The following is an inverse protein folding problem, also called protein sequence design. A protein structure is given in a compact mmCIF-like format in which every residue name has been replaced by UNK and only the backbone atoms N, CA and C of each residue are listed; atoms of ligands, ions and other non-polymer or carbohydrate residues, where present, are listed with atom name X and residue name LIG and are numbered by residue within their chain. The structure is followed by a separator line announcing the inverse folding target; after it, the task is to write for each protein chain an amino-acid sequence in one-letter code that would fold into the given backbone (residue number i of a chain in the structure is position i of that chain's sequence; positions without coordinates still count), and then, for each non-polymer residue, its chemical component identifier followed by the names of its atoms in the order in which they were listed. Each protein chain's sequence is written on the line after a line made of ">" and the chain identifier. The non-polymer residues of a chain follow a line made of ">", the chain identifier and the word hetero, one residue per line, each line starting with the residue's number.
data_IF_751304048191
#
_entry.id   IF_751304048191
#
_cell.length_a   1.000
_cell.length_b   1.000
_cell.length_c   1.000
_cell.angle_alpha   90.00
_cell.angle_beta   90.00
_cell.angle_gamma   90.00
#
_symmetry.space_group_name_H-M   'P 1'
#
loop_
_entity.id
_entity.type
_entity.pdbx_description
1 polymer ?
#
# COMPACT_ATOMS: atom_id res chain seq x y z
N UNK A 1 -38.69 54.81 2.38
CA UNK A 1 -39.13 54.27 2.17
C UNK A 1 -38.48 52.24 1.74
N UNK A 2 -38.16 51.72 2.92
CA UNK A 2 -38.05 50.42 2.49
C UNK A 2 -36.73 49.80 2.22
N UNK A 3 -35.98 49.50 3.40
CA UNK A 3 -35.00 48.62 2.97
C UNK A 3 -35.40 46.75 2.56
N UNK A 4 -34.64 46.16 1.88
CA UNK A 4 -33.84 44.44 2.01
C UNK A 4 -33.15 44.43 1.36
N UNK A 5 -31.78 44.13 2.44
CA UNK A 5 -30.83 43.03 2.44
C UNK A 5 -31.35 41.09 2.04
N UNK A 6 -30.58 41.06 1.15
CA UNK A 6 -30.33 39.07 1.05
C UNK A 6 -29.33 38.84 1.44
N UNK A 7 -28.81 37.93 2.51
CA UNK A 7 -28.10 37.27 2.10
C UNK A 7 -27.62 35.84 1.27
N UNK A 8 -26.50 35.20 1.20
CA UNK A 8 -26.39 33.72 0.51
C UNK A 8 -26.62 32.52 0.86
N UNK A 9 -26.85 32.04 -0.01
CA UNK A 9 -25.48 30.98 -0.06
C UNK A 9 -25.13 29.97 -1.09
N UNK A 10 -23.99 29.80 -1.17
CA UNK A 10 -23.02 28.21 -1.42
C UNK A 10 -23.89 27.64 -2.59
N UNK A 11 -23.20 27.01 -3.37
CA UNK A 11 -23.16 25.79 -4.04
C UNK A 11 -21.76 25.94 -5.40
N UNK A 12 -20.77 25.00 -5.21
CA UNK A 12 -21.33 23.58 -4.94
C UNK A 12 -20.22 23.03 -6.10
N UNK A 13 -18.79 22.91 -6.54
CA UNK A 13 -18.11 22.04 -7.54
C UNK A 13 -17.41 21.46 -6.09
N UNK A 14 -18.00 20.56 -5.26
CA UNK A 14 -17.14 19.05 -4.90
C UNK A 14 -17.38 18.20 -6.05
N UNK A 15 -16.37 18.18 -6.67
CA UNK A 15 -15.84 17.26 -8.06
C UNK A 15 -16.34 15.88 -6.61
N UNK A 16 -17.42 15.33 -7.12
CA UNK A 16 -17.87 14.41 -6.32
C UNK A 16 -17.09 13.18 -7.52
N UNK A 17 -16.30 12.70 -6.59
CA UNK A 17 -15.54 12.01 -7.32
C UNK A 17 -16.41 10.19 -7.36
N UNK A 18 -17.09 9.36 -8.08
CA UNK A 18 -17.41 8.06 -8.33
C UNK A 18 -16.62 7.67 -7.45
N UNK A 19 -17.95 6.96 -6.18
CA UNK A 19 -17.57 5.90 -5.29
C UNK A 19 -16.48 4.76 -5.84
N UNK A 20 -16.95 3.98 -7.16
CA UNK A 20 -16.02 2.87 -7.69
C UNK A 20 -14.52 3.38 -7.81
N UNK A 21 -14.36 4.81 -8.27
CA UNK A 21 -12.95 5.08 -8.82
C UNK A 21 -12.00 4.92 -7.34
N UNK A 22 -12.38 4.98 -6.29
CA UNK A 22 -11.74 4.82 -5.01
C UNK A 22 -11.04 3.06 -4.51
N UNK A 23 -11.64 2.47 -5.38
CA UNK A 23 -11.45 0.62 -4.88
C UNK A 23 -10.94 0.05 -5.90
N UNK A 24 -11.15 0.80 -7.60
CA UNK A 24 -10.03 0.38 -8.66
C UNK A 24 -8.61 0.34 -8.54
N UNK A 25 -7.99 -0.86 -7.73
CA UNK A 25 -6.41 -1.02 -7.59
C UNK A 25 -6.01 -1.11 -9.05
N UNK A 26 -5.46 -0.46 -10.25
CA UNK A 26 -4.73 -1.37 -11.34
C UNK A 26 -3.79 -2.30 -10.75
N UNK A 27 -3.44 -3.57 -11.82
CA UNK A 27 -2.66 -4.24 -11.01
C UNK A 27 -1.62 -4.03 -10.94
N UNK A 28 -0.60 -4.82 -10.38
CA UNK A 28 0.45 -4.28 -10.00
C UNK A 28 1.86 -4.23 -11.17
N UNK A 29 2.24 -3.23 -11.31
CA UNK A 29 3.23 -3.44 -13.02
C UNK A 29 4.39 -3.66 -12.39
N UNK A 30 4.87 -4.74 -13.05
CA UNK A 30 6.30 -5.32 -13.06
C UNK A 30 7.04 -4.37 -12.20
N UNK A 31 7.91 -4.91 -11.75
CA UNK A 31 8.66 -3.94 -11.00
C UNK A 31 10.13 -3.96 -11.75
N UNK A 32 10.83 -2.31 -12.47
CA UNK A 32 12.25 -2.45 -12.93
C UNK A 32 13.16 -3.05 -12.55
N UNK A 33 13.86 -3.15 -11.28
CA UNK A 33 14.29 -3.94 -10.98
C UNK A 33 13.86 -5.51 -10.75
N UNK A 34 13.09 -6.34 -11.30
CA UNK A 34 12.17 -7.19 -11.25
C UNK A 34 13.63 -8.35 -12.62
N UNK A 35 14.06 -9.37 -12.21
CA UNK A 35 15.18 -10.38 -13.00
C UNK A 35 14.55 -11.61 -13.50
N UNK A 36 13.66 -11.99 -12.54
CA UNK A 36 13.14 -13.19 -12.77
C UNK A 36 11.56 -13.42 -11.90
N UNK A 37 10.71 -14.57 -11.83
CA UNK A 37 9.80 -14.52 -11.39
C UNK A 37 9.58 -15.92 -11.00
N UNK A 38 9.87 -16.05 -9.80
CA UNK A 38 9.02 -17.84 -9.13
C UNK A 38 8.04 -18.17 -9.40
N UNK A 39 8.05 -19.18 -10.56
CA UNK A 39 6.32 -20.21 -10.44
C UNK A 39 5.82 -21.20 -9.11
N UNK A 40 4.89 -21.18 -8.69
CA UNK A 40 4.66 -21.85 -7.59
C UNK A 40 4.75 -23.33 -7.92
N UNK A 41 5.00 -23.88 -9.01
CA UNK A 41 5.14 -25.69 -9.22
C UNK A 41 6.37 -25.43 -9.79
N UNK A 42 6.84 -24.63 -9.78
CA UNK A 42 8.91 -24.92 -9.95
C UNK A 42 9.60 -26.23 -9.30
N UNK A 43 9.63 -27.09 -9.83
CA UNK A 43 10.54 -27.88 -8.77
C UNK A 43 11.85 -26.85 -8.59
N UNK A 44 12.47 -27.98 -7.17
CA UNK A 44 13.32 -27.19 -6.43
C UNK A 44 14.45 -27.04 -7.05
N UNK A 45 15.12 -28.46 -7.94
CA UNK A 45 16.22 -28.24 -9.06
C UNK A 45 15.92 -27.37 -10.20
N UNK A 46 15.06 -27.09 -10.39
CA UNK A 46 14.43 -26.45 -11.65
C UNK A 46 15.38 -24.54 -10.86
N UNK A 47 14.45 -24.12 -10.01
CA UNK A 47 14.29 -22.64 -8.84
C UNK A 47 16.20 -22.42 -8.72
N UNK A 48 16.40 -23.28 -7.95
CA UNK A 48 18.09 -23.31 -7.57
C UNK A 48 18.91 -23.12 -8.71
N UNK A 49 18.93 -23.87 -10.22
CA UNK A 49 19.80 -23.54 -10.97
C UNK A 49 19.02 -22.18 -11.72
N UNK A 50 17.63 -21.85 -11.97
CA UNK A 50 17.37 -20.04 -11.61
C UNK A 50 17.82 -19.25 -11.11
N UNK A 51 18.57 -19.35 -9.59
CA UNK A 51 18.77 -18.67 -8.64
C UNK A 51 20.17 -18.08 -9.45
N UNK A 52 20.77 -19.59 -9.24
CA UNK A 52 22.56 -19.89 -9.38
C UNK A 52 22.57 -18.31 -11.05
N UNK A 53 21.50 -18.82 -12.12
CA UNK A 53 21.65 -18.39 -13.26
C UNK A 53 21.72 -16.89 -12.68
N UNK A 54 20.73 -16.18 -12.35
CA UNK A 54 20.52 -14.50 -11.70
C UNK A 54 21.90 -13.95 -11.02
N UNK A 55 21.90 -14.90 -9.89
CA UNK A 55 23.23 -14.21 -9.11
C UNK A 55 24.63 -14.20 -10.13
N UNK A 56 24.57 -14.94 -11.20
CA UNK A 56 26.15 -14.83 -11.92
C UNK A 56 25.57 -13.76 -12.82
N UNK A 57 24.77 -12.90 -13.17
CA UNK A 57 24.57 -11.99 -13.85
C UNK A 57 25.14 -10.95 -13.07
N UNK A 58 25.95 -9.64 -14.29
CA UNK A 58 26.50 -8.94 -13.48
C UNK A 58 25.28 -7.85 -13.47
N UNK A 59 25.24 -7.51 -11.54
CA UNK A 59 24.87 -6.58 -11.02
C UNK A 59 24.52 -5.14 -11.67
N UNK A 60 23.66 -5.37 -12.22
CA UNK A 60 23.24 -3.64 -12.78
C UNK A 60 22.48 -2.91 -11.44
N UNK A 61 23.13 -1.89 -11.06
CA UNK A 61 22.73 -1.28 -9.71
C UNK A 61 20.95 -0.72 -10.09
N UNK A 62 20.27 -1.53 -9.21
CA UNK A 62 18.74 -1.22 -9.55
C UNK A 62 18.62 0.00 -9.81
N UNK A 63 17.64 0.59 -10.39
CA UNK A 63 17.19 1.68 -10.68
C UNK A 63 16.55 2.68 -9.43
N UNK A 64 17.24 3.28 -8.75
CA UNK A 64 16.61 4.12 -7.54
C UNK A 64 15.07 3.94 -7.25
N UNK A 65 14.49 3.99 -6.22
CA UNK A 65 13.27 3.39 -6.16
C UNK A 65 12.23 4.24 -6.62
N UNK A 66 12.51 5.50 -6.69
CA UNK A 66 11.94 6.67 -6.93
C UNK A 66 11.74 7.04 -8.56
N UNK A 67 12.01 6.17 -9.08
CA UNK A 67 12.08 6.10 -10.83
C UNK A 67 11.21 4.66 -10.89
N UNK A 68 10.72 3.54 -9.94
CA UNK A 68 10.08 2.84 -10.36
C UNK A 68 8.72 3.21 -9.90
N UNK A 69 7.68 3.20 -10.66
CA UNK A 69 6.10 3.45 -10.31
C UNK A 69 5.66 2.56 -9.10
N UNK A 70 6.05 1.43 -8.80
CA UNK A 70 6.24 0.40 -8.12
C UNK A 70 6.74 0.51 -6.71
N UNK A 71 7.98 0.86 -6.76
CA UNK A 71 8.67 1.19 -5.60
C UNK A 71 8.49 2.24 -5.18
N UNK A 72 8.55 3.61 -5.62
CA UNK A 72 8.36 4.87 -5.34
C UNK A 72 6.85 5.03 -4.12
N UNK A 73 6.03 3.82 -4.39
CA UNK A 73 4.93 3.35 -3.61
C UNK A 73 5.27 3.87 -2.14
N UNK A 74 5.61 4.99 -1.54
CA UNK A 74 5.52 4.81 0.03
C UNK A 74 4.34 4.56 1.06
N UNK A 75 4.69 3.83 1.80
CA UNK A 75 2.88 4.29 3.00
C UNK A 75 3.64 5.50 3.57
N UNK A 76 2.15 5.79 3.45
CA UNK A 76 1.79 7.25 3.86
C UNK A 76 1.50 7.28 5.90
N UNK A 77 1.47 8.44 5.77
CA UNK A 77 1.14 8.85 8.14
C UNK A 77 0.12 7.56 8.10
N UNK A 78 -1.29 7.98 7.21
CA UNK A 78 -2.48 7.29 7.98
C UNK A 78 -2.28 5.79 7.61
N UNK A 79 -1.19 5.39 6.86
CA UNK A 79 -2.06 3.78 6.36
C UNK A 79 -0.53 2.76 7.34
N UNK A 80 0.27 3.62 7.77
CA UNK A 80 1.38 3.70 8.93
C UNK A 80 0.73 3.26 9.94
N UNK A 81 0.23 4.11 10.73
CA UNK A 81 -1.01 4.43 11.77
C UNK A 81 -1.48 3.23 11.94
N UNK A 82 -2.42 2.74 10.73
CA UNK A 82 -3.46 1.34 10.52
C UNK A 82 -2.30 0.32 10.77
N UNK A 83 -1.08 0.11 10.23
CA UNK A 83 -0.60 -1.35 9.82
C UNK A 83 0.31 -1.33 11.48
N UNK A 84 0.44 -0.25 12.07
CA UNK A 84 1.07 0.12 13.85
C UNK A 84 -0.11 -0.87 14.57
N UNK A 85 -1.75 -0.12 14.30
CA UNK A 85 -2.51 -0.92 15.38
C UNK A 85 -2.86 -2.00 14.97
N UNK A 86 -2.74 -3.03 13.80
CA UNK A 86 -3.07 -4.47 13.20
C UNK A 86 -1.69 -5.23 13.97
N UNK A 87 -0.54 -4.32 13.66
CA UNK A 87 0.48 -5.44 14.02
C UNK A 87 0.55 -5.21 16.10
N UNK A 88 -0.72 -4.49 16.79
CA UNK A 88 -1.09 -4.77 18.52
C UNK A 88 -2.02 -5.55 18.19
N UNK A 89 -2.50 -6.60 16.87
CA UNK A 89 -3.68 -7.36 17.21
C UNK A 89 -5.23 -6.26 17.48
N UNK A 90 -5.08 -4.91 17.08
CA UNK A 90 -6.33 -4.34 17.17
C UNK A 90 -7.08 -4.39 16.03
N UNK A 91 -8.77 -5.16 16.62
CA UNK A 91 -9.87 -4.94 15.85
C UNK A 91 -9.69 -3.81 14.85
N UNK A 92 -10.41 -4.36 13.62
CA UNK A 92 -10.95 -3.00 12.80
C UNK A 92 -11.63 -2.20 13.63
N UNK A 93 -12.91 -2.90 13.94
CA UNK A 93 -13.55 -1.60 15.12
C UNK A 93 -12.81 -0.53 15.71
N UNK A 94 -11.63 -1.11 16.73
CA UNK A 94 -11.16 -0.70 17.67
C UNK A 94 -9.99 1.00 17.09
N UNK A 95 -9.50 -0.16 15.58
CA UNK A 95 -8.71 0.93 15.19
C UNK A 95 -9.55 2.30 14.86
N UNK A 96 -10.78 1.79 14.48
CA UNK A 96 -11.59 2.94 13.76
C UNK A 96 -11.95 4.33 14.76
N UNK A 97 -12.51 3.28 15.93
CA UNK A 97 -12.75 4.42 17.04
C UNK A 97 -10.97 5.30 17.24
N UNK A 98 -10.28 4.69 17.59
CA UNK A 98 -8.78 4.82 17.99
C UNK A 98 -8.08 6.54 17.09
N UNK A 99 -8.46 5.75 15.67
CA UNK A 99 -8.49 6.72 15.06
C UNK A 99 -9.39 7.65 13.99
N UNK A 100 -10.60 8.09 15.01
CA UNK A 100 -11.15 8.67 14.23
C UNK A 100 -11.97 8.27 13.35
N UNK A 101 -11.88 7.01 12.55
CA UNK A 101 -11.92 6.67 11.49
C UNK A 101 -13.46 5.45 11.47
N UNK A 102 -14.19 5.28 10.31
CA UNK A 102 -15.16 4.43 9.79
C UNK A 102 -14.05 2.90 9.89
N UNK A 103 -15.38 1.91 10.10
CA UNK A 103 -14.11 0.57 9.87
C UNK A 103 -14.02 0.22 8.20
N UNK A 104 -14.72 1.05 7.48
CA UNK A 104 -14.45 0.73 6.01
C UNK A 104 -13.59 1.72 5.66
N UNK A 105 -13.12 3.06 6.50
CA UNK A 105 -11.73 3.99 5.89
C UNK A 105 -10.38 2.74 6.26
N UNK A 106 -10.72 1.79 7.63
CA UNK A 106 -9.59 1.48 8.21
C UNK A 106 -9.29 -0.04 6.88
N UNK A 107 -10.16 -0.39 6.56
CA UNK A 107 -10.43 -1.63 5.68
C UNK A 107 -9.43 -1.14 4.52
N UNK A 108 -10.04 -0.04 3.69
CA UNK A 108 -9.41 0.90 2.55
C UNK A 108 -8.02 1.14 2.66
N UNK A 109 -7.74 1.60 4.03
CA UNK A 109 -6.56 2.13 4.28
C UNK A 109 -5.24 0.32 4.49
N UNK A 110 -6.48 -0.55 4.81
CA UNK A 110 -5.66 -1.74 4.79
C UNK A 110 -5.17 -2.28 3.63
N UNK A 111 -6.44 -2.12 2.55
CA UNK A 111 -5.94 -2.62 1.17
C UNK A 111 -5.48 -1.77 0.47
N UNK A 112 -4.64 -0.54 0.47
CA UNK A 112 -4.15 0.26 0.29
C UNK A 112 -2.54 0.10 0.46
N UNK A 113 -2.90 -0.25 1.71
CA UNK A 113 -1.05 -1.00 2.21
C UNK A 113 -0.80 -2.20 1.36
N UNK A 114 -1.83 -3.19 1.73
CA UNK A 114 -1.14 -4.48 0.69
C UNK A 114 -1.03 -4.14 -0.89
N UNK A 115 -1.74 -3.49 -2.13
CA UNK A 115 -0.75 -3.10 -3.18
C UNK A 115 -0.03 -2.34 -2.51
N UNK A 116 0.52 -1.44 -1.79
CA UNK A 116 1.23 -0.79 -1.97
C UNK A 116 2.73 -1.81 -1.52
N UNK A 117 2.72 -2.82 -0.74
CA UNK A 117 3.46 -3.77 -0.59
C UNK A 117 3.77 -5.04 -1.13
N UNK A 118 3.02 -5.31 -2.13
CA UNK A 118 2.69 -6.01 -3.12
C UNK A 118 1.96 -7.43 -2.11
N UNK A 119 1.08 -7.32 -1.39
CA UNK A 119 0.74 -8.27 -0.46
C UNK A 119 -0.78 -8.55 -1.68
N UNK A 120 -0.82 -9.96 -1.75
CA UNK A 120 -2.40 -10.27 -2.56
C UNK A 120 -3.26 -11.13 -1.01
N UNK A 121 -2.77 -11.55 -0.63
CA UNK A 121 -3.82 -12.22 0.87
C UNK A 121 -3.71 -11.43 1.95
N UNK A 122 -4.36 -11.36 2.89
CA UNK A 122 -4.54 -11.40 4.31
C UNK A 122 -2.96 -11.68 5.39
N UNK A 123 -2.91 -12.86 5.11
CA UNK A 123 -2.07 -13.88 5.58
C UNK A 123 -0.87 -13.34 5.37
N UNK A 124 -0.52 -12.84 4.31
CA UNK A 124 1.17 -12.40 3.84
C UNK A 124 0.97 -11.04 4.44
N UNK A 125 0.02 -10.07 4.88
CA UNK A 125 0.98 -8.92 5.53
C UNK A 125 0.47 -9.24 7.18
N UNK A 126 -0.19 -10.15 7.47
CA UNK A 126 -0.30 -10.08 8.73
C UNK A 126 1.26 -11.06 9.42
N UNK A 127 1.51 -11.81 7.98
CA UNK A 127 3.00 -12.74 8.60
C UNK A 127 4.25 -11.73 8.44
N UNK A 128 3.98 -10.81 7.77
CA UNK A 128 5.20 -9.41 7.50
C UNK A 128 5.14 -8.50 8.47
N UNK A 129 3.50 -8.29 9.28
CA UNK A 129 3.51 -7.48 10.05
C UNK A 129 4.42 -8.06 11.57
N UNK A 130 4.30 -9.52 11.76
CA UNK A 130 4.88 -9.89 12.82
C UNK A 130 6.27 -10.21 12.67
N UNK A 131 6.42 -10.43 11.68
CA UNK A 131 8.03 -10.20 11.28
C UNK A 131 8.70 -9.33 11.26
N UNK A 132 8.34 -8.34 11.45
CA UNK A 132 9.11 -6.59 12.06
C UNK A 132 8.82 -6.39 11.02
N UNK A 133 7.96 -6.07 10.05
CA UNK A 133 8.31 -5.76 8.52
C UNK A 133 8.17 -4.31 8.49
N UNK A 134 7.78 -3.37 9.80
CA UNK A 134 7.37 -1.95 10.32
C UNK A 134 8.35 -1.44 10.43
N UNK A 135 9.71 -2.33 10.97
CA UNK A 135 10.98 -1.42 11.48
C UNK A 135 11.29 -1.46 10.11
N UNK A 136 11.48 -2.17 9.49
CA UNK A 136 12.67 -1.72 8.12
C UNK A 136 12.04 -0.80 7.11
N UNK A 137 11.09 -0.29 7.04
CA UNK A 137 10.35 0.45 6.40
C UNK A 137 10.79 2.10 7.08
N UNK A 138 11.35 2.19 8.45
CA UNK A 138 11.31 3.29 9.14
C UNK A 138 12.56 4.34 8.65
N UNK A 139 13.37 3.69 8.04
CA UNK A 139 15.31 4.35 7.39
C UNK A 139 14.95 5.17 6.46
N UNK A 140 13.37 5.38 5.96
CA UNK A 140 13.45 6.76 4.51
C UNK A 140 12.83 8.15 5.33
N UNK A 141 12.08 7.93 6.44
CA UNK A 141 11.58 9.47 6.90
C UNK A 141 11.99 10.21 8.23
N UNK A 142 14.10 10.01 8.15
CA UNK A 142 14.62 10.65 9.20
C UNK A 142 15.42 11.99 7.96
#
# INVERSE_FOLDING_TARGET
>A
MSSVSFGSPATGYHRAGHPAARYYQPPQQPCLSEQSVIEHHIGVKALLLDVERVLALPAEPPPPAQQCPRCARALTRREWQVLTLLRCQQSVGDIARHLGLSPKTVYTYKRCTMHKLGFTRNTELYHWLINCGLDTERKEIA
#
